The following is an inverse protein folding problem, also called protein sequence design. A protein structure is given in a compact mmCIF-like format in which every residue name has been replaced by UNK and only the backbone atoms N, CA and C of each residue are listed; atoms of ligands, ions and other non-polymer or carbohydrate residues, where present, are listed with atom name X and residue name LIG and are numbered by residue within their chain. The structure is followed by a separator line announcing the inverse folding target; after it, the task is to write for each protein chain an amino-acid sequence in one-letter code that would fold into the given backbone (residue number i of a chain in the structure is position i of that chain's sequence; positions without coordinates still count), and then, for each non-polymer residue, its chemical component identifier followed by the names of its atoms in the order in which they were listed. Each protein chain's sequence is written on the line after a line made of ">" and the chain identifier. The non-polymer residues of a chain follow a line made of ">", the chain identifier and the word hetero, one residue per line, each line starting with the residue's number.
data_IF_076036732985
#
_entry.id   IF_076036732985
#
_cell.length_a   1.000
_cell.length_b   1.000
_cell.length_c   1.000
_cell.angle_alpha   90.00
_cell.angle_beta   90.00
_cell.angle_gamma   90.00
#
_symmetry.space_group_name_H-M   'P 1'
#
loop_
_entity.id
_entity.type
_entity.pdbx_description
1 polymer ?
#
# COMPACT_ATOMS: atom_id res chain seq x y z
N UNK A 1 -27.13 -6.17 -7.97
CA UNK A 1 -26.38 -7.25 -7.25
C UNK A 1 -25.04 -6.71 -6.14
N UNK A 2 -24.63 -6.78 -4.83
CA UNK A 2 -23.66 -6.39 -4.41
C UNK A 2 -22.39 -7.63 -4.83
N UNK A 3 -21.64 -7.43 -5.18
CA UNK A 3 -20.19 -8.39 -5.38
C UNK A 3 -19.68 -8.92 -3.98
N UNK A 4 -20.00 -9.97 -3.70
CA UNK A 4 -19.30 -10.07 -2.75
C UNK A 4 -17.91 -10.46 -2.62
N UNK A 5 -16.88 -9.41 -1.72
CA UNK A 5 -15.42 -9.97 -2.21
C UNK A 5 -14.95 -10.30 -1.13
N UNK A 6 -13.79 -11.68 -1.47
CA UNK A 6 -13.58 -12.04 -0.46
C UNK A 6 -12.08 -12.08 -0.49
N UNK A 7 -11.37 -11.49 0.52
CA UNK A 7 -9.71 -11.00 0.58
C UNK A 7 -8.96 -12.65 0.34
N UNK A 8 -9.78 -13.86 0.70
CA UNK A 8 -8.87 -15.34 0.86
C UNK A 8 -9.43 -15.76 -0.71
N UNK A 9 -10.29 -15.50 -1.84
CA UNK A 9 -10.24 -16.18 -2.34
C UNK A 9 -9.05 -16.05 -3.71
N UNK A 10 -8.64 -16.96 -4.11
CA UNK A 10 -7.08 -17.14 -5.25
C UNK A 10 -7.50 -16.11 -6.38
N UNK A 11 -6.84 -15.15 -6.65
CA UNK A 11 -7.23 -14.60 -7.88
C UNK A 11 -6.16 -14.00 -9.04
N UNK A 12 -5.30 -13.99 -8.54
CA UNK A 12 -3.71 -13.60 -9.37
C UNK A 12 -2.61 -14.92 -9.57
N UNK A 13 -2.39 -15.21 -10.78
CA UNK A 13 -1.44 -16.20 -10.39
C UNK A 13 0.14 -16.24 -10.55
N UNK A 14 0.80 -16.84 -9.59
CA UNK A 14 1.84 -16.44 -9.15
C UNK A 14 2.51 -17.77 -9.68
N UNK A 15 3.74 -18.15 -10.76
CA UNK A 15 3.99 -19.59 -10.86
C UNK A 15 2.82 -20.48 -10.84
N UNK A 16 3.15 -21.50 -10.67
CA UNK A 16 2.17 -22.81 -10.54
C UNK A 16 0.56 -22.91 -9.66
N UNK A 17 0.53 -21.77 -9.06
CA UNK A 17 -0.72 -21.43 -8.18
C UNK A 17 -1.05 -20.12 -8.14
N UNK A 18 -2.58 -20.06 -7.81
CA UNK A 18 -2.79 -18.81 -7.66
C UNK A 18 -3.10 -18.25 -6.07
N UNK A 19 -2.50 -16.79 -6.03
CA UNK A 19 -2.82 -16.52 -4.76
C UNK A 19 -3.73 -15.60 -4.60
N UNK A 20 -4.59 -15.56 -3.33
CA UNK A 20 -5.31 -14.98 -2.43
C UNK A 20 -4.98 -13.13 -2.35
N UNK A 21 -5.66 -12.29 -2.24
CA UNK A 21 -4.95 -10.59 -1.78
C UNK A 21 -4.68 -10.70 -0.18
N UNK A 22 -5.36 -11.84 0.56
CA UNK A 22 -4.49 -11.65 1.81
C UNK A 22 -3.11 -12.84 1.66
N UNK A 23 -2.72 -13.34 0.62
CA UNK A 23 -1.49 -14.17 0.65
C UNK A 23 -0.18 -12.88 0.10
N UNK A 24 -0.46 -11.90 -0.28
CA UNK A 24 0.22 -10.55 -1.07
C UNK A 24 0.12 -10.02 -0.19
N UNK A 25 -0.86 -9.54 1.06
CA UNK A 25 -0.38 -8.87 2.01
C UNK A 25 0.69 -9.76 3.06
N UNK A 26 0.52 -10.84 3.06
CA UNK A 26 1.43 -11.69 3.71
C UNK A 26 2.88 -11.14 4.03
N UNK A 27 3.49 -10.68 2.71
CA UNK A 27 4.45 -10.41 2.46
C UNK A 27 5.42 -9.06 3.04
N UNK A 28 4.15 -7.96 3.65
CA UNK A 28 4.60 -6.88 4.71
C UNK A 28 4.74 -7.38 6.34
N UNK A 29 4.33 -8.66 6.09
CA UNK A 29 4.33 -9.10 7.89
C UNK A 29 5.35 -10.12 8.11
N UNK A 30 6.18 -10.97 6.72
CA UNK A 30 6.80 -12.15 6.54
C UNK A 30 8.19 -11.50 7.30
N UNK A 31 8.66 -12.45 8.36
CA UNK A 31 10.23 -12.32 9.04
C UNK A 31 11.19 -12.31 7.69
N UNK A 32 10.77 -12.58 6.85
CA UNK A 32 12.03 -12.54 5.77
C UNK A 32 12.55 -11.40 5.11
N UNK A 33 11.32 -10.44 5.26
CA UNK A 33 11.37 -9.39 4.83
C UNK A 33 11.75 -7.87 6.07
N UNK A 34 11.72 -8.55 7.47
CA UNK A 34 11.81 -7.74 8.62
C UNK A 34 13.45 -7.50 8.79
N UNK A 35 13.83 -6.14 9.61
CA UNK A 35 14.94 -5.88 9.62
C UNK A 35 14.56 -4.97 11.23
N UNK A 36 14.98 -6.27 12.46
CA UNK A 36 14.10 -5.88 13.23
C UNK A 36 12.86 -5.65 13.54
N UNK A 37 12.33 -4.68 14.11
CA UNK A 37 10.60 -4.61 14.11
C UNK A 37 10.31 -4.00 12.71
N UNK A 38 11.18 -3.57 12.10
CA UNK A 38 10.54 -2.65 10.84
C UNK A 38 10.12 -3.48 9.83
N UNK A 39 9.31 -3.09 9.00
CA UNK A 39 9.26 -4.21 7.42
C UNK A 39 10.47 -3.26 6.67
N UNK A 40 10.78 -4.01 5.66
CA UNK A 40 11.66 -3.66 4.37
C UNK A 40 10.91 -3.49 2.99
N UNK A 41 9.49 -4.00 3.64
CA UNK A 41 8.62 -3.50 2.28
C UNK A 41 8.07 -2.44 2.52
N UNK A 42 7.97 -1.16 1.70
CA UNK A 42 7.29 -0.01 2.07
C UNK A 42 6.06 0.11 1.72
N UNK A 43 5.99 -0.75 0.13
CA UNK A 43 5.18 -0.45 -0.86
C UNK A 43 4.54 -1.53 -1.83
N UNK A 44 3.52 -1.56 -1.51
CA UNK A 44 2.90 -3.14 -2.90
C UNK A 44 2.54 -2.43 -3.88
N UNK A 45 3.00 -2.23 -5.59
CA UNK A 45 2.51 -1.46 -6.43
C UNK A 45 1.93 -2.62 -7.45
N UNK A 46 0.43 -2.29 -7.88
CA UNK A 46 -0.57 -3.14 -8.85
C UNK A 46 -0.75 -2.34 -9.90
N UNK A 47 -0.32 -2.43 -11.19
CA UNK A 47 -0.50 -1.80 -12.14
C UNK A 47 -1.43 -2.64 -13.54
N UNK A 48 -2.28 -2.28 -14.56
CA UNK A 48 -2.32 -3.11 -15.45
C UNK A 48 -1.62 -3.40 -16.59
N UNK A 49 -1.35 -4.80 -16.66
CA UNK A 49 -0.22 -5.13 -17.42
C UNK A 49 1.12 -5.06 -16.89
N UNK A 50 0.98 -5.38 -15.81
CA UNK A 50 2.40 -5.24 -15.02
C UNK A 50 2.38 -6.29 -14.04
N UNK A 51 3.61 -7.18 -14.16
CA UNK A 51 3.56 -7.89 -12.22
C UNK A 51 3.33 -7.19 -11.06
N UNK A 52 2.43 -7.71 -10.15
CA UNK A 52 2.34 -7.08 -8.68
C UNK A 52 3.55 -6.99 -8.14
N UNK A 53 4.48 -5.92 -7.63
CA UNK A 53 5.47 -5.48 -7.24
C UNK A 53 5.72 -4.74 -5.92
N UNK A 54 6.95 -5.05 -5.29
CA UNK A 54 7.03 -4.49 -3.97
C UNK A 54 8.26 -3.38 -3.83
N UNK A 55 7.98 -2.85 -3.38
CA UNK A 55 9.27 -1.61 -3.17
C UNK A 55 10.23 -2.41 -1.71
N UNK A 56 11.45 -2.87 -1.82
CA UNK A 56 11.96 -3.72 -0.67
C UNK A 56 13.29 -2.84 -0.84
N UNK A 57 13.73 -1.97 0.34
CA UNK A 57 14.94 -1.42 0.59
C UNK A 57 15.40 -0.63 -0.31
N UNK A 58 13.76 0.33 -0.70
CA UNK A 58 14.09 1.33 -1.86
C UNK A 58 13.57 0.65 -3.17
N UNK A 59 13.85 -0.67 -3.65
CA UNK A 59 14.23 -1.09 -4.83
C UNK A 59 12.94 -1.40 -5.47
N UNK A 60 12.11 -1.39 -6.87
CA UNK A 60 10.97 -1.87 -6.93
C UNK A 60 11.17 -3.25 -7.31
N UNK A 61 10.77 -4.31 -6.93
CA UNK A 61 11.19 -5.89 -7.27
C UNK A 61 9.80 -6.34 -7.66
N UNK A 62 9.59 -6.82 -8.76
CA UNK A 62 8.50 -8.06 -9.09
C UNK A 62 8.21 -9.03 -8.03
N UNK A 63 7.50 -9.47 -7.52
CA UNK A 63 7.28 -10.50 -6.98
C UNK A 63 7.32 -11.99 -8.17
N UNK A 64 7.97 -12.67 -7.82
CA UNK A 64 8.78 -13.81 -8.68
C UNK A 64 7.91 -15.01 -8.99
N UNK A 65 7.67 -15.00 -10.49
CA UNK A 65 6.89 -16.13 -11.14
C UNK A 65 5.69 -14.95 -11.25
N UNK A 66 5.95 -14.18 -10.79
CA UNK A 66 4.10 -13.39 -11.19
C UNK A 66 3.88 -13.10 -12.83
N UNK A 67 2.83 -12.78 -13.11
CA UNK A 67 2.67 -12.92 -14.73
C UNK A 67 1.99 -11.09 -14.58
N UNK A 68 1.59 -10.88 -15.22
CA UNK A 68 0.78 -9.18 -15.87
C UNK A 68 -0.67 -9.50 -14.77
N UNK A 69 -0.72 -8.21 -13.94
CA UNK A 69 -2.37 -8.01 -13.80
C UNK A 69 -2.95 -7.45 -14.63
N UNK A 70 -4.60 -8.19 -15.10
CA UNK A 70 -5.35 -7.14 -15.52
C UNK A 70 -6.42 -6.65 -14.94
N UNK A 71 -7.06 -5.74 -15.53
CA UNK A 71 -7.79 -4.91 -15.00
C UNK A 71 -9.31 -5.11 -14.07
N UNK A 72 -9.08 -6.55 -14.73
CA UNK A 72 -10.39 -7.83 -13.90
C UNK A 72 -9.63 -7.53 -12.40
N UNK A 73 -8.40 -8.35 -12.53
CA UNK A 73 -7.71 -8.57 -10.79
C UNK A 73 -7.46 -7.45 -9.93
N UNK A 74 -7.45 -6.10 -10.47
CA UNK A 74 -7.25 -4.73 -9.97
C UNK A 74 -8.78 -4.42 -9.24
N UNK A 75 -9.60 -4.39 -10.52
CA UNK A 75 -11.16 -4.52 -9.86
C UNK A 75 -11.74 -5.05 -8.59
N UNK A 76 -11.05 -6.76 -8.67
CA UNK A 76 -11.44 -7.26 -7.49
C UNK A 76 -11.13 -7.02 -6.44
N UNK A 77 -8.97 -6.96 -6.32
CA UNK A 77 -8.48 -6.34 -5.02
C UNK A 77 -8.81 -4.48 -4.81
N UNK A 78 -9.30 -3.88 -5.43
CA UNK A 78 -9.75 -2.40 -5.28
C UNK A 78 -11.57 -2.74 -4.34
N UNK A 79 -11.98 -3.79 -5.01
CA UNK A 79 -13.60 -4.34 -4.11
C UNK A 79 -13.04 -4.89 -2.85
N UNK A 80 -12.39 -5.09 -2.08
CA UNK A 80 -11.89 -5.55 -1.07
C UNK A 80 -11.44 -4.16 0.19
N UNK A 81 -10.89 -3.15 -0.91
CA UNK A 81 -10.46 -2.56 -0.42
C UNK A 81 -10.83 -0.94 -0.27
N UNK A 82 -12.14 -0.78 -0.96
CA UNK A 82 -12.82 0.18 -1.02
C UNK A 82 -13.90 0.33 -0.80
N UNK A 83 -14.41 1.23 -0.23
CA UNK A 83 -16.33 1.54 0.01
C UNK A 83 -16.50 1.56 -1.12
N UNK A 84 -18.35 1.49 -1.69
CA UNK A 84 -19.26 1.72 -3.04
C UNK A 84 -18.55 2.74 -2.86
N UNK A 85 -18.59 4.07 -2.38
CA UNK A 85 -18.56 5.41 -2.71
C UNK A 85 -16.94 5.79 -3.46
N UNK A 86 -16.33 4.68 -3.13
CA UNK A 86 -14.62 4.94 -3.69
C UNK A 86 -14.56 4.51 -4.89
N UNK A 87 -15.36 3.16 -4.84
CA UNK A 87 -15.40 2.40 -6.25
C UNK A 87 -16.15 3.08 -7.37
N UNK A 88 -17.21 3.48 -6.93
CA UNK A 88 -17.61 4.68 -8.05
C UNK A 88 -16.84 5.33 -8.44
N UNK A 89 -16.01 6.54 -7.95
CA UNK A 89 -15.28 7.05 -8.51
C UNK A 89 -14.20 6.45 -8.73
N UNK A 90 -13.40 5.29 -8.49
CA UNK A 90 -12.42 4.58 -9.00
C UNK A 90 -12.76 3.86 -10.32
N UNK A 91 -13.88 3.88 -10.52
CA UNK A 91 -13.88 2.85 -11.91
C UNK A 91 -15.16 3.76 -13.00
N UNK A 92 -15.33 5.13 -12.52
CA UNK A 92 -15.98 6.35 -13.44
C UNK A 92 -15.27 6.32 -14.82
N UNK A 93 -15.57 6.27 -15.68
CA UNK A 93 -14.98 6.13 -17.02
C UNK A 93 -15.25 7.96 -17.42
N UNK A 94 -15.94 8.48 -17.32
CA UNK A 94 -16.54 10.03 -17.71
C UNK A 94 -15.15 10.97 -17.26
N UNK A 95 -15.42 11.31 -15.66
CA UNK A 95 -14.38 11.46 -15.28
C UNK A 95 -13.42 10.86 -13.89
N UNK A 96 -12.67 10.15 -14.89
CA UNK A 96 -11.82 9.47 -13.29
C UNK A 96 -10.96 10.34 -12.57
N UNK A 97 -11.03 10.33 -11.36
CA UNK A 97 -10.27 10.63 -10.08
C UNK A 97 -9.55 9.95 -9.45
N UNK A 98 -8.41 10.20 -9.14
CA UNK A 98 -7.09 9.89 -7.93
C UNK A 98 -8.28 9.54 -6.68
N UNK A 99 -8.32 8.32 -5.97
CA UNK A 99 -8.59 8.01 -4.73
C UNK A 99 -7.61 7.81 -3.76
N UNK A 100 -6.99 8.82 -2.85
CA UNK A 100 -6.77 8.60 -1.91
C UNK A 100 -7.02 7.83 -0.40
N UNK A 101 -6.65 6.79 -0.14
CA UNK A 101 -7.56 6.31 1.07
C UNK A 101 -6.92 5.67 2.11
N UNK A 102 -7.35 4.79 2.91
CA UNK A 102 -6.55 4.10 4.13
C UNK A 102 -7.53 3.10 4.38
N UNK A 103 -6.48 1.65 4.08
CA UNK A 103 -7.22 0.52 4.29
C UNK A 103 -6.76 -0.16 5.62
N UNK A 104 -7.29 -0.64 6.52
CA UNK A 104 -7.00 -1.53 7.79
C UNK A 104 -6.91 -2.82 7.81
N UNK A 105 -6.08 -3.94 7.87
CA UNK A 105 -6.30 -5.08 7.68
C UNK A 105 -6.10 -5.39 9.66
N UNK A 106 -7.16 -5.34 10.07
CA UNK A 106 -7.98 -5.68 10.98
C UNK A 106 -7.03 -7.14 12.00
N UNK A 107 -7.32 -8.44 10.96
CA UNK A 107 -6.49 -9.37 11.74
C UNK A 107 -5.18 -9.43 12.05
N UNK A 108 -4.06 -8.40 11.24
CA UNK A 108 -3.15 -8.50 11.83
C UNK A 108 -2.68 -6.96 12.50
N UNK A 109 -3.49 -6.21 12.61
CA UNK A 109 -3.18 -4.82 12.81
C UNK A 109 -2.23 -3.47 12.20
N UNK A 110 -2.38 -3.78 10.57
CA UNK A 110 -1.52 -2.99 10.03
C UNK A 110 -2.58 -2.23 9.23
N UNK A 111 -2.26 -1.10 9.05
CA UNK A 111 -2.50 0.14 8.28
C UNK A 111 -2.02 0.31 6.99
N UNK A 112 -2.64 0.92 6.17
CA UNK A 112 -2.25 0.91 4.81
C UNK A 112 -2.32 2.29 4.57
N UNK A 113 -1.87 2.98 3.69
CA UNK A 113 -2.57 4.54 2.71
C UNK A 113 -2.56 3.75 1.57
N UNK A 114 -3.57 3.51 0.97
CA UNK A 114 -3.85 3.87 -0.88
C UNK A 114 -3.65 5.01 -1.56
N UNK A 115 -3.33 4.82 -3.03
CA UNK A 115 -3.29 5.82 -3.88
C UNK A 115 -4.06 4.82 -4.98
N UNK A 116 -5.39 4.93 -5.68
CA UNK A 116 -5.24 4.62 -6.92
C UNK A 116 -5.96 5.72 -7.55
N UNK A 117 -5.19 5.16 -9.03
CA UNK A 117 -4.69 6.30 -10.41
C UNK A 117 -5.70 5.26 -11.38
N UNK A 118 -6.05 6.28 -12.47
CA UNK A 118 -6.15 5.87 -13.69
C UNK A 118 -4.79 6.23 -14.82
N UNK A 119 -3.69 5.69 -15.52
CA UNK A 119 -2.94 5.87 -16.20
C UNK A 119 -2.91 5.41 -17.92
N UNK A 120 -2.18 5.44 -18.80
CA UNK A 120 -2.61 5.39 -20.45
C UNK A 120 -2.69 3.34 -20.57
N UNK A 121 -2.30 2.69 -19.26
CA UNK A 121 -2.56 1.44 -19.13
C UNK A 121 -2.92 0.79 -18.27
N UNK A 122 -4.05 1.54 -18.04
CA UNK A 122 -5.35 1.02 -17.18
C UNK A 122 -4.88 1.59 -15.69
N UNK A 123 -6.19 1.13 -15.13
CA UNK A 123 -5.83 1.07 -13.51
C UNK A 123 -5.16 0.64 -13.07
N UNK A 124 -4.09 1.76 -11.94
CA UNK A 124 -3.57 1.10 -11.51
C UNK A 124 -3.62 1.60 -9.95
N UNK A 125 -2.73 0.96 -8.46
CA UNK A 125 -2.88 1.86 -7.45
C UNK A 125 -1.78 0.93 -6.57
N UNK A 126 -0.83 2.18 -5.53
CA UNK A 126 0.20 1.71 -4.94
C UNK A 126 -0.44 1.85 -3.20
N UNK A 127 -0.44 0.54 -2.52
CA UNK A 127 -0.59 0.61 -0.97
C UNK A 127 0.40 0.79 -0.31
N UNK A 128 0.64 1.48 0.35
CA UNK A 128 2.05 2.20 1.61
C UNK A 128 1.63 1.30 2.83
N UNK A 129 2.74 0.85 3.33
CA UNK A 129 2.67 0.35 4.63
C UNK A 129 2.58 1.50 5.90
N UNK A 130 2.17 1.46 6.66
CA UNK A 130 1.85 2.44 8.04
C UNK A 130 2.65 2.41 8.73
N UNK A 131 3.17 2.95 9.74
CA UNK A 131 4.36 2.24 10.76
C UNK A 131 3.10 2.46 11.78
N UNK A 132 2.98 1.42 12.85
CA UNK A 132 2.47 1.40 13.78
C UNK A 132 2.64 1.76 14.85
N UNK A 133 3.90 1.96 14.95
CA UNK A 133 4.77 2.69 16.30
C UNK A 133 5.35 3.90 15.76
N UNK A 134 5.05 5.02 16.79
CA UNK A 134 5.58 6.01 16.26
C UNK A 134 7.21 5.88 17.20
N UNK A 135 8.04 6.43 15.90
CA UNK A 135 9.44 5.95 16.80
C UNK A 135 9.41 6.97 18.11
N UNK A 136 10.60 6.62 19.23
CA UNK A 136 10.45 7.59 20.14
C UNK A 136 11.40 8.44 20.36
N UNK A 137 11.58 9.94 20.15
CA UNK A 137 12.17 11.19 19.86
C UNK A 137 13.76 10.76 19.30
N UNK A 138 14.37 10.34 20.20
CA UNK A 138 15.53 10.12 20.26
C UNK A 138 15.95 8.52 19.20
N UNK A 139 15.19 8.35 18.33
CA UNK A 139 15.25 7.41 17.91
C UNK A 139 15.28 7.90 16.02
N UNK A 140 14.20 8.84 15.88
CA UNK A 140 14.03 9.89 14.66
C UNK A 140 15.67 10.63 13.71
N UNK A 141 16.49 10.43 14.68
CA UNK A 141 17.75 10.63 14.67
C UNK A 141 17.97 12.46 14.50
N UNK A 142 17.69 12.76 14.86
CA UNK A 142 17.83 14.72 15.23
C UNK A 142 19.29 14.94 15.80
N UNK A 143 19.78 15.67 15.52
CA UNK A 143 20.83 16.34 15.92
C UNK A 143 21.28 16.12 17.38
N UNK A 144 20.14 16.64 18.14
CA UNK A 144 20.10 17.03 19.55
C UNK A 144 18.29 16.97 20.00
N UNK A 145 18.17 16.31 21.24
CA UNK A 145 17.07 16.36 21.80
C UNK A 145 16.16 17.47 21.72
N UNK A 146 16.89 18.81 22.17
CA UNK A 146 16.86 20.31 22.17
C UNK A 146 15.42 20.64 20.70
N UNK A 147 16.23 20.26 19.58
CA UNK A 147 16.09 20.87 18.17
C UNK A 147 14.82 20.32 18.20
N UNK A 148 14.02 19.55 18.37
CA UNK A 148 12.58 19.18 18.57
C UNK A 148 11.40 20.13 19.18
N UNK A 149 12.38 19.91 20.49
CA UNK A 149 11.24 20.87 21.37
C UNK A 149 11.27 22.03 21.36
N UNK A 150 12.67 23.15 20.59
CA UNK A 150 12.69 24.30 20.12
C UNK A 150 11.61 24.79 18.56
N UNK A 151 11.40 23.67 17.71
CA UNK A 151 10.20 23.73 16.83
C UNK A 151 9.14 23.08 17.18
N UNK A 152 8.61 22.50 18.13
CA UNK A 152 7.27 22.42 19.04
C UNK A 152 6.61 23.66 19.45
N UNK A 153 7.67 24.85 19.90
CA UNK A 153 7.29 25.96 20.65
C UNK A 153 6.94 26.76 19.87
N UNK A 154 7.55 26.57 18.61
CA UNK A 154 7.07 27.55 17.41
C UNK A 154 5.95 27.69 17.22
N UNK A 155 5.29 29.13 17.24
CA UNK A 155 4.05 29.39 17.08
C UNK A 155 3.59 29.78 15.35
N UNK A 156 4.38 30.18 14.85
CA UNK A 156 4.32 30.46 13.39
C UNK A 156 5.87 30.07 11.84
N UNK A 157 5.22 29.97 11.27
CA UNK A 157 6.35 29.02 9.78
C UNK A 157 6.81 27.90 9.45
N UNK A 158 7.67 27.56 9.10
CA UNK A 158 7.55 26.68 7.80
C UNK A 158 8.90 25.73 8.47
N UNK A 159 8.67 24.25 9.10
CA UNK A 159 10.02 23.60 9.16
C UNK A 159 9.93 22.34 8.03
N UNK A 160 10.99 22.75 7.42
CA UNK A 160 11.59 21.47 6.57
C UNK A 160 12.53 20.22 6.88
N UNK A 161 12.08 19.31 7.20
CA UNK A 161 12.67 17.85 7.52
C UNK A 161 13.19 17.19 6.42
N UNK A 162 14.32 17.16 5.70
CA UNK A 162 15.01 16.32 4.67
C UNK A 162 16.26 15.44 4.78
#
# INVERSE_FOLDING_TARGET
>A
MSQNYDINQPIYQVGDSPLSFAQMLNYFIDPAYKKGNLSRISDMHVKTGRPVSFRIDDDLTPMPGAGPVTDEIIRYMLGILLSEKHLAIAFSEDEPEDVDTAFEWLEHGVNFRLNIFRDRDGLAFVMRVLASNIPPIHEVGLPSEKIWQDITELKRGLVLVT
#
